data_IF_503082929652
#
_entry.id   IF_503082929652
#
_cell.length_a   1.000
_cell.length_b   1.000
_cell.length_c   1.000
_cell.angle_alpha   90.00
_cell.angle_beta   90.00
_cell.angle_gamma   90.00
#
_symmetry.space_group_name_H-M   'P 1'
#
loop_
_entity.id
_entity.type
_entity.pdbx_description
1 polymer ?
#
# COMPACT_ATOMS: atom_id res chain seq x y z
N UNK A 1 -30.70 -33.58 -19.73
CA UNK A 1 -30.39 -32.30 -20.07
C UNK A 1 -29.60 -32.34 -18.85
N UNK A 2 -28.23 -32.98 -18.72
CA UNK A 2 -27.15 -32.55 -17.51
C UNK A 2 -26.87 -31.15 -17.72
N UNK A 3 -27.02 -30.64 -16.54
CA UNK A 3 -26.60 -29.09 -16.31
C UNK A 3 -24.87 -29.71 -16.24
N UNK A 4 -24.13 -28.50 -17.37
CA UNK A 4 -23.27 -28.47 -17.34
C UNK A 4 -22.82 -27.83 -16.24
N UNK A 5 -22.11 -27.86 -14.62
CA UNK A 5 -21.57 -27.12 -13.69
C UNK A 5 -20.12 -26.60 -13.93
N UNK A 6 -19.74 -26.85 -15.37
CA UNK A 6 -18.23 -26.53 -15.38
C UNK A 6 -18.16 -24.99 -16.03
N UNK A 7 -19.50 -24.52 -15.74
CA UNK A 7 -19.84 -23.22 -16.86
C UNK A 7 -19.88 -21.75 -15.42
N UNK A 8 -19.85 -22.72 -14.22
CA UNK A 8 -20.10 -21.95 -12.51
C UNK A 8 -18.93 -22.15 -11.77
N UNK A 9 -17.74 -22.50 -12.47
CA UNK A 9 -16.48 -22.09 -11.88
C UNK A 9 -16.54 -20.69 -10.77
N UNK A 10 -16.72 -20.70 -9.50
CA UNK A 10 -16.92 -19.25 -8.54
C UNK A 10 -15.52 -18.77 -9.27
N UNK A 11 -15.30 -17.93 -10.20
CA UNK A 11 -14.01 -16.88 -10.18
C UNK A 11 -13.64 -16.63 -8.51
N UNK A 12 -11.98 -17.17 -8.22
CA UNK A 12 -11.95 -16.58 -7.01
C UNK A 12 -11.28 -15.38 -6.59
N UNK A 13 -12.20 -14.73 -5.91
CA UNK A 13 -12.07 -13.12 -5.61
C UNK A 13 -10.88 -12.76 -4.89
N UNK A 14 -10.40 -11.80 -5.60
CA UNK A 14 -8.92 -11.64 -4.30
C UNK A 14 -9.35 -9.89 -4.26
N UNK A 15 -8.48 -9.87 -2.92
CA UNK A 15 -8.05 -8.67 -2.61
C UNK A 15 -6.77 -7.73 -3.18
N UNK A 16 -6.75 -6.65 -4.17
CA UNK A 16 -5.73 -6.11 -4.59
C UNK A 16 -5.03 -5.02 -3.84
N UNK A 17 -3.77 -5.63 -3.53
CA UNK A 17 -3.01 -4.73 -2.69
C UNK A 17 -1.97 -4.13 -3.51
N UNK A 18 -1.32 -2.60 -3.48
CA UNK A 18 -0.35 -1.95 -4.00
C UNK A 18 0.19 -1.04 -2.68
N UNK A 19 1.69 -1.37 -2.74
CA UNK A 19 2.08 -0.81 -1.46
C UNK A 19 3.42 0.16 -2.36
N UNK A 20 3.30 1.70 -2.17
CA UNK A 20 3.82 2.77 -2.88
C UNK A 20 4.82 2.84 -2.00
N UNK A 21 6.52 2.84 -1.40
CA UNK A 21 7.36 3.17 -0.87
C UNK A 21 8.59 3.08 -0.55
N UNK A 22 8.64 4.32 0.01
CA UNK A 22 9.26 5.26 -0.04
C UNK A 22 11.13 4.36 0.14
N UNK A 23 11.68 5.16 -0.38
CA UNK A 23 13.13 4.28 -0.33
C UNK A 23 13.99 5.31 -0.48
N UNK A 24 13.85 6.59 -0.24
CA UNK A 24 14.72 7.32 -0.28
C UNK A 24 16.23 7.48 0.72
N UNK A 25 16.56 8.32 0.53
CA UNK A 25 18.47 8.34 1.54
C UNK A 25 17.55 8.58 2.79
N UNK A 26 16.38 10.09 3.29
CA UNK A 26 15.93 9.89 4.54
C UNK A 26 15.33 9.18 4.83
N UNK A 27 14.83 7.64 4.45
CA UNK A 27 14.66 6.40 5.42
C UNK A 27 15.37 6.01 5.95
N UNK A 28 16.70 6.30 5.65
CA UNK A 28 18.07 6.09 6.85
C UNK A 28 18.47 6.57 7.93
N UNK A 29 17.20 7.85 8.18
CA UNK A 29 17.21 8.54 9.43
C UNK A 29 16.38 7.22 10.35
N UNK A 30 16.97 7.72 11.56
CA UNK A 30 16.30 7.23 13.01
C UNK A 30 14.73 7.34 13.17
N UNK A 31 14.31 6.17 13.68
CA UNK A 31 13.30 5.98 14.26
C UNK A 31 13.09 5.19 15.25
N UNK A 32 13.16 5.96 16.68
CA UNK A 32 13.55 5.40 17.91
C UNK A 32 15.27 4.82 17.83
N UNK A 33 15.38 2.91 18.05
CA UNK A 33 17.11 2.62 18.06
C UNK A 33 16.94 1.75 16.42
N UNK A 34 15.99 2.22 15.79
CA UNK A 34 16.09 1.63 14.31
C UNK A 34 16.14 2.73 13.28
N UNK A 35 16.57 2.07 11.99
CA UNK A 35 16.22 3.36 10.76
C UNK A 35 14.52 3.24 10.15
N UNK A 36 14.00 4.27 9.67
CA UNK A 36 13.14 4.29 9.20
C UNK A 36 12.81 3.29 8.23
N UNK A 37 13.72 2.86 7.34
CA UNK A 37 13.40 1.77 6.58
C UNK A 37 13.56 -0.04 7.21
N UNK A 38 14.57 0.04 8.64
CA UNK A 38 14.27 -1.14 9.28
C UNK A 38 12.61 -1.57 9.34
N UNK A 39 12.69 -0.21 9.80
CA UNK A 39 11.05 -0.50 10.93
C UNK A 39 9.73 -1.25 9.25
N UNK A 40 10.06 -0.20 8.46
CA UNK A 40 9.01 -0.28 7.47
C UNK A 40 9.66 -1.72 6.96
N UNK A 41 10.77 -2.04 6.76
CA UNK A 41 11.10 -3.69 6.08
C UNK A 41 10.05 -4.89 7.05
N UNK A 42 10.06 -4.52 8.53
CA UNK A 42 9.76 -5.68 9.60
C UNK A 42 7.76 -5.37 9.25
N UNK A 43 7.14 -4.08 9.33
CA UNK A 43 5.78 -4.03 8.52
C UNK A 43 5.47 -4.92 7.50
N UNK A 44 6.10 -4.52 6.77
CA UNK A 44 6.15 -5.24 5.24
C UNK A 44 5.58 -6.86 5.22
N UNK A 45 7.20 -7.21 5.95
CA UNK A 45 7.37 -8.49 6.36
C UNK A 45 5.61 -9.04 7.20
N UNK A 46 5.47 -8.43 8.25
CA UNK A 46 5.00 -8.54 9.11
C UNK A 46 3.05 -8.41 8.53
N UNK A 47 3.04 -7.51 7.31
CA UNK A 47 2.01 -7.87 6.98
C UNK A 47 1.52 -8.89 5.44
N UNK A 48 2.89 -9.36 5.10
CA UNK A 48 2.66 -10.41 4.53
C UNK A 48 2.18 -11.73 4.91
N UNK A 49 2.82 -12.12 6.08
CA UNK A 49 2.77 -13.08 6.71
C UNK A 49 1.00 -13.21 7.30
N UNK A 50 0.91 -11.93 7.71
CA UNK A 50 -0.80 -12.26 8.29
C UNK A 50 -1.95 -12.48 7.06
N UNK A 51 -1.31 -11.70 5.98
CA UNK A 51 -2.39 -11.78 4.88
C UNK A 51 -2.50 -13.43 4.40
N UNK A 52 -1.26 -13.80 4.46
CA UNK A 52 -0.87 -15.37 4.23
C UNK A 52 -1.79 -16.23 5.10
N UNK A 53 -1.86 -15.93 6.07
CA UNK A 53 -2.13 -16.66 7.27
C UNK A 53 -3.82 -16.68 7.12
N UNK A 54 -4.18 -15.38 6.91
CA UNK A 54 -6.28 -14.86 6.98
C UNK A 54 -6.53 -15.28 5.77
N UNK A 55 -5.77 -15.82 4.67
CA UNK A 55 -5.57 -16.10 3.36
C UNK A 55 -6.79 -17.26 3.61
N UNK A 56 -8.10 -17.01 2.95
CA UNK A 56 -9.46 -17.88 3.04
C UNK A 56 -9.29 -19.06 1.89
N UNK A 57 -10.05 -19.59 1.51
CA UNK A 57 -10.53 -20.37 -0.30
C UNK A 57 -10.67 -19.50 -0.84
N UNK A 58 -12.11 -18.37 -0.34
CA UNK A 58 -12.78 -17.78 -0.94
C UNK A 58 -12.73 -16.41 -1.54
N UNK A 59 -11.12 -15.79 -0.53
CA UNK A 59 -11.29 -14.35 -0.20
C UNK A 59 -9.43 -14.36 -0.02
N UNK A 60 -8.74 -14.11 -0.66
CA UNK A 60 -7.23 -13.83 -0.49
C UNK A 60 -6.47 -12.44 -0.81
N UNK A 61 -5.66 -12.25 -0.75
CA UNK A 61 -4.70 -10.69 -1.53
C UNK A 61 -3.76 -11.03 -2.16
N UNK A 62 -3.86 -10.50 -3.12
CA UNK A 62 -2.72 -10.20 -4.40
C UNK A 62 -2.14 -8.93 -4.27
N UNK A 63 -0.73 -8.76 -4.09
CA UNK A 63 -0.10 -7.99 -3.54
C UNK A 63 1.28 -7.96 -5.02
N UNK A 64 1.44 -5.83 -4.81
CA UNK A 64 2.78 -5.52 -5.87
C UNK A 64 3.18 -4.67 -4.49
N UNK A 65 4.40 -4.57 -4.41
CA UNK A 65 5.01 -3.33 -3.70
C UNK A 65 6.29 -2.56 -5.11
N UNK A 66 5.66 -1.05 -5.33
CA UNK A 66 6.35 -0.22 -5.72
C UNK A 66 7.06 0.45 -4.78
N UNK A 67 8.95 0.62 -5.22
CA UNK A 67 9.58 1.33 -4.48
C UNK A 67 9.65 2.91 -5.13
N UNK A 68 10.10 3.85 -4.94
CA UNK A 68 10.93 5.18 -5.03
C UNK A 68 11.97 5.54 -4.22
N UNK A 69 12.75 5.85 -5.26
CA UNK A 69 14.10 5.96 -4.24
C UNK A 69 15.26 6.20 -5.88
N UNK A 70 16.67 5.86 -5.53
CA UNK A 70 17.94 6.40 -6.28
C UNK A 70 17.55 6.35 -8.22
N UNK A 71 16.54 4.85 -7.81
CA UNK A 71 16.39 4.19 -9.93
C UNK A 71 14.80 4.47 -10.06
N UNK A 72 14.74 6.07 -9.46
CA UNK A 72 13.43 5.87 -10.02
C UNK A 72 12.25 4.94 -9.42
N UNK A 73 10.79 5.19 -9.84
CA UNK A 73 10.30 4.23 -9.16
C UNK A 73 10.18 2.66 -9.86
N UNK A 74 10.76 1.72 -9.04
CA UNK A 74 10.65 0.24 -9.59
C UNK A 74 9.59 -0.81 -8.92
N UNK A 75 9.01 -1.93 -9.91
CA UNK A 75 8.46 -2.46 -9.45
C UNK A 75 8.91 -3.71 -8.40
N UNK A 76 9.64 -3.53 -7.29
CA UNK A 76 10.24 -4.47 -6.14
C UNK A 76 9.72 -5.52 -6.40
N UNK A 77 8.18 -5.66 -6.02
CA UNK A 77 7.78 -7.41 -5.68
C UNK A 77 6.37 -7.27 -6.89
N UNK A 78 6.69 -8.06 -8.14
CA UNK A 78 5.96 -8.28 -9.37
C UNK A 78 4.43 -8.63 -8.60
N UNK A 79 3.00 -8.10 -9.35
CA UNK A 79 1.83 -8.54 -8.58
C UNK A 79 1.61 -9.81 -8.98
N UNK A 80 1.32 -10.72 -7.31
CA UNK A 80 1.21 -12.04 -7.18
C UNK A 80 0.69 -12.34 -5.98
N UNK A 81 -0.23 -13.36 -5.49
CA UNK A 81 -0.70 -14.02 -4.62
C UNK A 81 0.33 -13.43 -3.49
N UNK A 82 -0.45 -13.20 -2.36
CA UNK A 82 0.65 -12.84 -1.18
C UNK A 82 1.00 -14.74 -0.64
N UNK A 83 0.61 -15.62 -0.63
CA UNK A 83 1.08 -16.53 -0.55
C UNK A 83 2.63 -17.18 -1.07
N UNK A 84 2.90 -16.85 -2.88
CA UNK A 84 3.70 -16.99 -3.48
C UNK A 84 5.24 -15.70 -3.27
N UNK A 85 4.78 -14.71 -2.53
CA UNK A 85 5.65 -13.47 -2.23
C UNK A 85 6.84 -13.79 -1.20
N UNK A 86 7.97 -13.78 -1.62
CA UNK A 86 9.29 -13.91 -1.05
C UNK A 86 9.55 -12.36 -1.12
N UNK A 87 9.38 -11.79 0.11
CA UNK A 87 9.80 -10.17 0.26
C UNK A 87 11.45 -10.02 0.88
N UNK A 88 12.35 -9.30 -0.90
CA UNK A 88 13.26 -9.39 0.11
C UNK A 88 13.31 -7.35 0.78
N UNK A 89 14.05 -7.54 1.55
CA UNK A 89 14.39 -6.38 2.55
C UNK A 89 14.44 -5.07 1.71
N UNK A 90 14.57 -3.71 1.38
CA UNK A 90 14.46 -2.77 1.09
C UNK A 90 15.68 -1.92 1.19
N UNK A 91 16.19 -1.17 0.98
CA UNK A 91 17.51 -0.44 0.76
C UNK A 91 17.09 1.00 0.63
N UNK A 92 17.59 2.26 1.67
CA UNK A 92 17.40 3.24 1.19
C UNK A 92 18.31 4.23 0.55
N UNK A 93 17.97 4.74 -0.24
CA UNK A 93 18.95 5.92 -1.33
C UNK A 93 18.12 6.92 -2.12
N UNK A 94 18.96 7.88 -2.64
CA UNK A 94 18.20 8.87 -3.85
C UNK A 94 17.06 9.80 -2.92
N UNK A 95 16.61 9.98 -4.12
CA UNK A 95 15.25 11.22 -4.06
C UNK A 95 14.16 10.41 -3.76
N UNK A 96 12.79 11.34 -4.19
CA UNK A 96 11.48 11.25 -4.05
C UNK A 96 10.95 11.18 -5.04
N UNK A 97 11.08 9.97 -6.09
CA UNK A 97 10.36 10.30 -7.61
C UNK A 97 9.06 10.15 -7.36
N UNK A 98 8.00 10.59 -6.89
CA UNK A 98 6.48 10.23 -7.00
C UNK A 98 5.68 10.20 -8.26
N UNK A 99 6.04 10.93 -8.63
CA UNK A 99 5.33 10.96 -10.47
C UNK A 99 5.55 9.83 -10.81
N UNK A 100 6.51 8.91 -10.83
CA UNK A 100 7.21 7.93 -11.65
C UNK A 100 6.09 6.90 -10.56
N UNK A 101 6.02 6.68 -9.53
CA UNK A 101 5.38 5.67 -8.54
C UNK A 101 4.02 5.79 -8.62
N UNK A 102 3.62 6.96 -9.08
CA UNK A 102 1.93 7.28 -9.40
C UNK A 102 1.45 6.70 -10.46
N UNK A 103 2.48 6.83 -11.63
CA UNK A 103 2.42 6.34 -13.25
C UNK A 103 2.23 4.88 -13.07
N UNK A 104 3.33 4.45 -12.22
CA UNK A 104 3.84 3.33 -12.84
C UNK A 104 2.79 2.32 -11.92
N UNK A 105 1.89 2.46 -10.20
CA UNK A 105 0.85 2.22 -9.85
C UNK A 105 -0.54 2.22 -10.07
N UNK A 106 -0.68 3.21 -11.68
CA UNK A 106 -1.76 3.44 -12.30
C UNK A 106 -1.67 2.32 -13.14
N UNK A 107 -0.68 2.28 -13.58
CA UNK A 107 -0.05 1.47 -15.56
C UNK A 107 -0.67 -0.38 -14.89
N UNK A 108 -0.04 -0.57 -13.51
CA UNK A 108 -0.25 -2.06 -13.25
C UNK A 108 -1.65 -2.26 -13.14
N UNK A 109 -2.60 -1.06 -12.50
CA UNK A 109 -4.00 -1.38 -12.30
C UNK A 109 -4.50 -1.34 -13.02
N UNK A 110 -4.21 -0.68 -13.96
CA UNK A 110 -5.29 -0.28 -15.63
C UNK A 110 -4.64 -1.63 -16.56
N UNK A 111 -3.52 -2.80 -15.97
CA UNK A 111 -3.47 -3.96 -17.07
C UNK A 111 -4.79 -4.55 -17.17
N UNK A 112 -5.75 -4.91 -18.16
CA UNK A 112 -6.52 -6.06 -17.71
C UNK A 112 -6.19 -7.64 -18.10
N UNK A 113 -4.39 -7.52 -18.43
CA UNK A 113 -4.01 -8.80 -18.28
C UNK A 113 -4.11 -9.52 -16.93
N UNK A 114 -3.31 -8.70 -16.03
CA UNK A 114 -3.19 -8.93 -14.62
C UNK A 114 -4.67 -8.50 -13.89
N UNK A 115 -5.45 -7.36 -14.18
CA UNK A 115 -6.70 -7.63 -13.34
C UNK A 115 -7.74 -7.72 -14.44
N UNK A 116 -8.30 -9.04 -14.14
CA UNK A 116 -9.77 -9.52 -15.01
C UNK A 116 -10.74 -8.16 -14.10
N UNK A 117 -12.03 -8.50 -14.41
CA UNK A 117 -12.86 -7.37 -14.40
C UNK A 117 -13.69 -7.79 -12.72
N UNK A 118 -13.15 -9.07 -12.58
CA UNK A 118 -14.22 -9.15 -11.12
C UNK A 118 -12.79 -9.26 -10.14
N UNK A 119 -13.05 -8.17 -9.59
CA UNK A 119 -12.15 -7.90 -7.60
C UNK A 119 -12.77 -6.86 -6.71
N UNK A 120 -12.06 -7.17 -5.74
CA UNK A 120 -12.62 -5.96 -5.17
C UNK A 120 -11.98 -4.52 -5.15
N UNK A 121 -12.33 -3.61 -4.33
CA UNK A 121 -11.47 -2.27 -4.54
C UNK A 121 -10.15 -2.48 -4.56
N UNK A 122 -9.14 -1.87 -5.38
CA UNK A 122 -7.55 -2.35 -4.62
C UNK A 122 -7.70 -1.43 -3.56
N UNK A 123 -6.67 -1.72 -2.72
CA UNK A 123 -5.82 -0.94 -1.60
C UNK A 123 -4.69 -0.06 -2.53
N UNK A 124 -4.64 1.11 -2.43
CA UNK A 124 -3.00 1.64 -2.69
C UNK A 124 -3.04 2.22 -0.89
N UNK A 125 -1.43 1.84 -0.73
CA UNK A 125 -1.21 2.73 0.31
C UNK A 125 0.15 3.36 -0.22
N UNK A 126 0.14 4.34 0.32
CA UNK A 126 1.78 5.69 -0.01
C UNK A 126 2.30 5.47 1.18
N UNK A 127 3.75 4.99 1.54
CA UNK A 127 4.22 5.37 2.93
C UNK A 127 5.60 5.95 2.23
N UNK A 128 5.64 7.55 2.82
CA UNK A 128 6.78 8.11 2.78
C UNK A 128 6.82 9.14 3.96
N UNK A 129 8.57 9.66 3.88
CA UNK A 129 9.13 10.95 5.25
C UNK A 129 9.07 11.75 4.67
N UNK A 130 9.03 12.23 3.61
CA UNK A 130 9.87 13.67 2.96
C UNK A 130 8.18 14.34 1.71
N UNK A 131 8.90 15.42 1.72
CA UNK A 131 8.53 16.20 0.45
C UNK A 131 8.47 15.48 -0.87
N UNK A 132 8.03 15.72 -2.49
CA UNK A 132 8.99 15.29 -3.54
C UNK A 132 9.82 16.11 -3.52
N UNK A 133 10.72 16.32 -4.67
CA UNK A 133 11.77 17.20 -5.00
C UNK A 133 11.35 18.32 -5.79
N UNK A 134 10.05 18.15 -6.41
CA UNK A 134 9.29 18.65 -7.60
C UNK A 134 7.77 18.69 -7.65
N UNK A 135 7.10 19.38 -8.19
CA UNK A 135 5.39 19.70 -8.55
C UNK A 135 5.53 18.23 -9.62
N UNK A 136 6.15 17.48 -9.66
CA UNK A 136 5.57 16.89 -11.31
C UNK A 136 4.59 15.76 -10.66
N UNK A 137 4.68 15.48 -9.17
CA UNK A 137 3.69 14.55 -9.09
C UNK A 137 2.44 14.91 -8.71
N UNK A 138 1.72 16.11 -9.33
CA UNK A 138 0.35 16.49 -9.51
C UNK A 138 -0.34 16.17 -9.96
N UNK A 139 0.13 15.87 -11.69
CA UNK A 139 -0.59 15.59 -13.08
C UNK A 139 -1.05 13.89 -12.71
N UNK A 140 0.19 12.92 -12.27
CA UNK A 140 0.48 11.47 -12.29
C UNK A 140 -0.83 11.08 -11.01
N UNK A 141 -0.69 11.81 -9.97
CA UNK A 141 -1.76 11.75 -8.62
C UNK A 141 -3.21 12.12 -9.57
N UNK A 142 -3.61 13.16 -9.96
CA UNK A 142 -4.64 13.44 -10.38
C UNK A 142 -5.34 12.78 -11.31
N UNK A 143 -4.52 12.09 -12.21
CA UNK A 143 -5.08 10.86 -13.30
C UNK A 143 -5.18 9.67 -12.48
N UNK A 144 -4.88 9.25 -11.43
CA UNK A 144 -4.53 8.12 -10.62
C UNK A 144 -6.04 8.06 -9.78
N UNK A 145 -6.32 9.30 -9.57
CA UNK A 145 -7.77 9.68 -8.60
C UNK A 145 -9.35 10.00 -9.47
N UNK A 146 -8.57 10.42 -10.68
CA UNK A 146 -9.87 10.37 -11.53
C UNK A 146 -9.84 9.83 -12.81
N UNK A 147 -8.93 8.65 -13.14
CA UNK A 147 -8.85 8.30 -14.66
C UNK A 147 -8.91 6.52 -14.41
N UNK A 148 -10.21 6.00 -14.81
CA UNK A 148 -10.01 4.38 -15.20
C UNK A 148 -10.23 3.61 -13.86
N UNK A 149 -9.36 2.55 -13.79
CA UNK A 149 -9.71 2.06 -12.11
C UNK A 149 -9.27 2.35 -11.24
N UNK A 150 -7.99 2.92 -11.13
CA UNK A 150 -6.88 3.41 -10.11
C UNK A 150 -8.11 4.25 -9.79
N UNK A 151 -8.84 5.16 -9.87
CA UNK A 151 -9.81 5.93 -9.49
C UNK A 151 -10.80 5.52 -8.40
N UNK A 152 -11.09 3.78 -8.37
CA UNK A 152 -12.02 3.32 -7.93
C UNK A 152 -11.00 2.85 -6.42
N UNK A 153 -9.51 3.14 -6.24
CA UNK A 153 -8.68 2.69 -5.18
C UNK A 153 -8.66 3.23 -4.09
N UNK A 154 -9.07 2.12 -2.77
CA UNK A 154 -9.33 2.98 -1.74
C UNK A 154 -7.91 3.60 -1.08
N UNK A 155 -7.50 4.42 -0.94
CA UNK A 155 -6.37 4.96 -1.11
C UNK A 155 -6.00 5.86 0.60
N UNK A 156 -4.69 5.02 1.15
CA UNK A 156 -4.50 5.68 2.35
C UNK A 156 -3.11 5.82 2.67
N UNK A 157 -2.78 6.90 3.37
CA UNK A 157 -0.99 7.36 3.04
C UNK A 157 -0.78 7.72 4.49
N UNK A 158 0.47 6.90 4.67
CA UNK A 158 1.26 7.06 5.89
C UNK A 158 2.55 7.82 6.20
N UNK A 159 2.60 9.01 6.01
CA UNK A 159 3.80 9.70 6.70
C UNK A 159 4.41 9.56 7.85
N UNK A 160 5.95 8.88 7.58
CA UNK A 160 6.80 8.35 8.96
C UNK A 160 7.47 10.18 9.16
N UNK A 161 6.50 10.73 10.21
CA UNK A 161 7.00 11.45 10.74
C UNK A 161 6.30 12.51 11.75
N UNK A 162 6.18 13.89 12.24
CA UNK A 162 5.00 14.28 12.65
C UNK A 162 4.34 15.14 12.00
N UNK A 163 2.97 14.92 12.42
CA UNK A 163 1.53 15.34 11.64
C UNK A 163 1.71 16.25 11.17
N UNK A 164 2.46 18.05 12.12
CA UNK A 164 2.82 19.02 11.32
C UNK A 164 3.56 18.94 9.95
N UNK A 165 4.50 18.64 9.70
CA UNK A 165 5.68 18.41 8.82
C UNK A 165 4.84 17.52 7.57
N UNK A 166 3.58 17.24 7.85
CA UNK A 166 3.23 16.57 6.69
C UNK A 166 3.25 16.54 4.97
N UNK A 167 3.81 16.28 3.96
CA UNK A 167 3.84 16.97 2.71
C UNK A 167 2.32 17.14 2.21
N UNK A 168 1.83 17.91 1.41
CA UNK A 168 0.26 18.15 0.65
C UNK A 168 0.09 16.53 -0.28
N UNK A 169 1.05 16.26 -0.70
CA UNK A 169 1.46 15.13 -1.70
C UNK A 169 0.78 14.13 -1.07
N UNK A 170 0.99 13.50 0.70
CA UNK A 170 0.69 12.50 1.65
C UNK A 170 -0.99 12.68 1.74
N UNK A 171 -1.88 14.31 1.98
CA UNK A 171 -2.94 14.31 1.85
C UNK A 171 -3.68 14.33 0.68
N UNK A 172 -3.35 14.72 -0.37
CA UNK A 172 -3.89 14.54 -1.34
C UNK A 172 -4.14 13.20 -2.14
N UNK A 173 -3.24 12.17 -1.69
CA UNK A 173 -3.02 10.23 -2.03
C UNK A 173 -3.53 10.05 -1.27
N UNK A 174 -3.73 10.66 0.05
CA UNK A 174 -4.93 9.79 1.18
C UNK A 174 -6.13 9.99 1.44
N UNK A 175 -7.01 10.14 0.23
CA UNK A 175 -8.23 10.25 -0.15
C UNK A 175 -9.35 9.66 0.81
N UNK A 176 -9.07 8.18 1.19
CA UNK A 176 -10.03 7.51 2.50
C UNK A 176 -9.31 7.63 3.83
N UNK A 177 -8.14 8.09 4.01
CA UNK A 177 -7.13 8.00 5.02
C UNK A 177 -5.67 8.52 4.77
N UNK A 178 -5.31 9.44 5.89
CA UNK A 178 -3.86 9.87 6.11
C UNK A 178 -3.34 9.72 7.31
N UNK A 179 -3.00 9.01 7.54
CA UNK A 179 -2.19 8.75 9.33
C UNK A 179 -0.25 9.21 9.47
N UNK A 180 0.09 9.14 10.50
CA UNK A 180 1.02 9.70 11.22
C UNK A 180 1.68 8.94 12.36
N UNK A 181 2.89 8.55 11.54
CA UNK A 181 4.14 7.88 12.33
C UNK A 181 5.03 8.35 12.78
N UNK A 182 5.39 9.11 14.03
CA UNK A 182 6.71 9.72 14.68
C UNK A 182 7.15 8.86 15.47
N UNK A 183 6.70 7.67 15.55
CA UNK A 183 7.62 6.44 16.37
C UNK A 183 6.85 5.00 16.06
N UNK A 184 8.03 3.95 16.30
CA UNK A 184 8.24 2.69 15.88
C UNK A 184 6.59 2.18 15.97
N UNK A 185 6.18 1.91 17.52
CA UNK A 185 5.11 1.41 17.96
C UNK A 185 3.37 1.85 16.83
N UNK A 186 3.51 3.26 16.70
CA UNK A 186 2.79 3.88 15.81
C UNK A 186 2.75 3.32 14.34
N UNK A 187 4.24 2.79 13.42
CA UNK A 187 4.15 2.45 12.66
C UNK A 187 3.53 1.00 12.44
N UNK A 188 4.12 0.32 13.08
CA UNK A 188 3.78 -0.90 13.40
C UNK A 188 2.38 -0.99 13.71
N UNK A 189 1.53 -0.58 14.76
CA UNK A 189 0.22 -0.73 14.99
C UNK A 189 -0.47 -0.07 13.64
N UNK A 190 0.03 0.85 12.83
CA UNK A 190 -1.11 1.52 11.72
C UNK A 190 -1.13 0.21 10.68
N UNK A 191 -0.08 -0.08 10.37
CA UNK A 191 0.18 -1.19 9.53
C UNK A 191 -0.68 -2.40 10.06
N UNK A 192 -0.52 -2.97 11.13
CA UNK A 192 -1.34 -3.99 11.79
C UNK A 192 -3.00 -3.88 11.60
N UNK A 193 -3.37 -2.86 11.53
CA UNK A 193 -4.81 -2.16 11.48
C UNK A 193 -5.31 -2.19 10.11
N UNK A 194 -4.34 -1.36 9.04
CA UNK A 194 -4.50 -1.70 7.73
C UNK A 194 -4.82 -3.27 6.96
N UNK A 195 -3.65 -4.20 7.67
CA UNK A 195 -3.39 -5.44 7.48
C UNK A 195 -5.07 -6.17 7.66
N UNK A 196 -5.36 -5.98 8.94
CA UNK A 196 -6.62 -6.27 9.40
C UNK A 196 -7.92 -6.29 8.78
N UNK A 197 -7.91 -4.91 8.28
CA UNK A 197 -8.55 -4.37 7.39
C UNK A 197 -8.93 -5.07 6.20
N UNK A 198 -8.22 -4.84 5.64
CA UNK A 198 -7.38 -5.60 4.24
C UNK A 198 -8.03 -7.12 4.16
N UNK A 199 -7.49 -7.76 5.49
CA UNK A 199 -8.28 -9.52 5.20
C UNK A 199 -9.43 -9.40 5.24
N UNK A 200 -10.20 -8.24 5.83
CA UNK A 200 -11.80 -8.61 5.90
C UNK A 200 -12.62 -8.11 4.76
N UNK A 201 -12.10 -7.73 3.63
CA UNK A 201 -12.43 -7.31 2.53
C UNK A 201 -13.14 -5.41 2.76
N UNK A 202 -12.60 -5.16 4.01
CA UNK A 202 -13.16 -3.61 4.69
C UNK A 202 -12.90 -2.26 3.88
N UNK A 203 -13.70 -1.40 3.65
CA UNK A 203 -13.11 -0.16 2.93
C UNK A 203 -13.10 0.91 4.12
N UNK A 204 -13.04 0.64 5.19
CA UNK A 204 -13.28 1.55 6.16
C UNK A 204 -12.27 1.04 7.93
N UNK A 205 -11.26 1.83 7.76
CA UNK A 205 -10.50 1.86 8.55
C UNK A 205 -10.84 2.46 10.24
N UNK A 206 -12.12 3.21 10.06
CA UNK A 206 -12.42 4.42 11.21
C UNK A 206 -12.43 3.64 12.37
N UNK A 207 -13.80 2.50 12.16
CA UNK A 207 -13.94 1.86 13.67
C UNK A 207 -12.73 1.24 14.22
N UNK A 208 -11.35 0.22 13.02
CA UNK A 208 -10.54 0.05 13.96
C UNK A 208 -9.85 0.81 14.65
N UNK A 209 -9.31 1.75 13.53
CA UNK A 209 -8.70 2.80 14.73
C UNK A 209 -9.02 3.82 15.70
N UNK A 210 -10.24 4.06 15.89
CA UNK A 210 -10.72 4.52 17.42
C UNK A 210 -10.52 3.43 18.46
N UNK A 211 -10.96 2.39 18.33
CA UNK A 211 -10.61 1.08 18.99
C UNK A 211 -9.08 1.26 19.98
N UNK A 212 -8.14 1.26 18.78
CA UNK A 212 -6.75 1.46 18.54
C UNK A 212 -6.01 2.33 19.59
N UNK A 213 -6.90 4.16 19.22
CA UNK A 213 -6.50 5.51 19.70
C UNK A 213 -6.85 5.16 21.08
N UNK A 214 -8.11 4.87 21.23
CA UNK A 214 -8.19 4.47 23.07
C UNK A 214 -7.41 3.83 23.93
N UNK A 215 -7.07 2.75 23.16
CA UNK A 215 -5.64 1.90 23.86
C UNK A 215 -3.92 2.54 23.87
N UNK A 216 -3.97 3.81 23.31
CA UNK A 216 -2.75 4.27 23.11
C UNK A 216 -2.90 5.64 23.88
N UNK A 217 -3.67 5.97 24.60
CA UNK A 217 -3.77 6.69 25.65
C UNK A 217 -3.77 6.75 27.32
#
# INVERSE_FOLDING_TARGET
MALDLSKYTMEERFIPVFLLLDTSGSMNESLGNCTRIEVLNLCIQKMIETLKQEAKKELFSKMAIITFGENGAVLHTPFDDVKNINFKPLSASGGTPLDQAFGLAKDLIEDKDTFPTKFYRPYSILVSNDEPNDDKWEKPLFNFHHDGRSAKSVCWSIFIGNRNDNPQVNKDFGKDGVFYADDVEKLVGLFEIMTQTISKGSTSIKDDLASMMDDLK
#
